data_IF_503813955726
#
_entry.id   IF_503813955726
#
_cell.length_a   1.000
_cell.length_b   1.000
_cell.length_c   1.000
_cell.angle_alpha   90.00
_cell.angle_beta   90.00
_cell.angle_gamma   90.00
#
_symmetry.space_group_name_H-M   'P 1'
#
loop_
_entity.id
_entity.type
_entity.pdbx_description
1 polymer ?
#
# COMPACT_ATOMS: atom_id res chain seq x y z
N UNK A 1 85.06 33.35 -41.47
CA UNK A 1 83.40 32.83 -42.10
C UNK A 1 83.02 32.23 -40.42
N UNK A 2 82.12 32.76 -39.82
CA UNK A 2 81.77 32.79 -38.22
C UNK A 2 80.89 32.00 -38.01
N UNK A 3 80.85 31.24 -37.35
CA UNK A 3 79.62 30.48 -36.54
C UNK A 3 78.69 31.17 -35.90
N UNK A 4 77.61 31.31 -36.20
CA UNK A 4 76.44 31.91 -35.09
C UNK A 4 75.93 30.54 -34.92
N UNK A 5 75.76 30.40 -33.30
CA UNK A 5 75.03 29.69 -32.95
C UNK A 5 73.67 30.09 -32.13
N UNK A 6 72.48 29.66 -32.21
CA UNK A 6 71.25 30.19 -31.96
C UNK A 6 71.23 30.08 -30.16
N UNK A 7 71.49 30.82 -29.47
CA UNK A 7 71.09 30.68 -27.49
C UNK A 7 69.83 30.53 -27.26
N UNK A 8 69.44 29.27 -26.30
CA UNK A 8 68.52 28.49 -25.69
C UNK A 8 67.85 29.78 -25.13
N UNK A 9 66.29 28.94 -26.04
CA UNK A 9 65.16 28.92 -24.73
C UNK A 9 64.80 28.34 -23.83
N UNK A 10 64.94 29.51 -23.09
CA UNK A 10 64.69 29.10 -21.28
C UNK A 10 63.41 28.89 -21.48
N UNK A 11 62.75 27.26 -21.29
CA UNK A 11 61.51 27.06 -20.95
C UNK A 11 60.70 27.65 -19.48
N UNK A 12 59.80 28.84 -19.85
CA UNK A 12 59.07 29.22 -18.76
C UNK A 12 58.38 28.34 -17.56
N UNK A 13 58.91 27.87 -16.61
CA UNK A 13 57.90 26.81 -16.20
C UNK A 13 56.93 27.24 -15.89
N UNK A 14 55.88 26.74 -15.83
CA UNK A 14 54.24 27.38 -15.68
C UNK A 14 54.04 26.87 -13.84
N UNK A 15 53.78 27.95 -13.03
CA UNK A 15 53.30 27.78 -11.80
C UNK A 15 52.62 27.97 -11.80
N UNK A 16 51.87 27.43 -12.13
CA UNK A 16 49.99 27.32 -11.83
C UNK A 16 49.53 25.76 -11.24
N UNK A 17 50.32 24.84 -11.31
CA UNK A 17 49.88 23.41 -10.93
C UNK A 17 49.46 23.65 -9.18
N UNK A 18 50.53 24.45 -8.87
CA UNK A 18 49.57 24.73 -6.81
C UNK A 18 48.04 25.23 -6.50
N UNK A 19 47.77 26.30 -7.10
CA UNK A 19 47.23 27.09 -7.04
C UNK A 19 45.38 26.33 -7.51
N UNK A 20 45.85 25.67 -8.83
CA UNK A 20 45.03 24.62 -9.33
C UNK A 20 44.23 23.19 -8.22
N UNK A 21 45.52 22.90 -7.92
CA UNK A 21 45.60 21.70 -6.85
C UNK A 21 44.48 22.17 -5.76
N UNK A 22 44.89 23.10 -5.45
CA UNK A 22 44.57 23.93 -3.84
C UNK A 22 42.81 23.85 -4.39
N UNK A 23 42.39 24.83 -5.34
CA UNK A 23 40.95 25.00 -5.99
C UNK A 23 40.09 23.33 -6.18
N UNK A 24 40.80 22.38 -6.45
CA UNK A 24 40.43 21.24 -6.95
C UNK A 24 40.15 20.30 -5.49
N UNK A 25 40.89 20.29 -4.54
CA UNK A 25 41.00 19.84 -3.19
C UNK A 25 39.83 20.90 -2.20
N UNK A 26 39.68 21.77 -2.69
CA UNK A 26 38.30 22.77 -1.57
C UNK A 26 37.67 22.30 -2.31
N UNK A 27 36.95 22.36 -3.74
CA UNK A 27 35.92 21.67 -4.47
C UNK A 27 35.70 20.59 -4.06
N UNK A 28 36.43 19.41 -4.05
CA UNK A 28 36.59 17.92 -3.30
C UNK A 28 35.69 17.98 -2.17
N UNK A 29 36.73 18.76 -1.13
CA UNK A 29 36.51 18.94 0.34
C UNK A 29 34.38 19.59 0.66
N UNK A 30 33.59 20.40 -0.38
CA UNK A 30 32.87 21.04 -0.05
C UNK A 30 31.90 19.94 -0.56
N UNK A 31 32.31 19.68 -1.81
CA UNK A 31 31.60 18.34 -1.98
C UNK A 31 31.23 17.02 -1.19
N UNK A 32 32.53 16.49 -0.62
CA UNK A 32 32.13 15.81 0.32
C UNK A 32 31.51 16.04 1.35
N UNK A 33 31.82 17.38 1.96
CA UNK A 33 30.71 18.04 2.98
C UNK A 33 29.78 17.52 2.26
N UNK A 34 28.89 18.01 1.78
CA UNK A 34 27.32 18.40 1.41
C UNK A 34 27.38 16.86 1.33
N UNK A 35 28.14 15.71 0.86
CA UNK A 35 27.76 14.09 0.57
C UNK A 35 27.37 14.01 2.12
N UNK A 36 27.87 14.09 3.10
CA UNK A 36 27.69 13.64 4.68
C UNK A 36 26.84 14.59 4.81
N UNK A 37 26.57 16.01 4.83
CA UNK A 37 25.68 16.15 5.15
C UNK A 37 24.42 15.91 4.95
N UNK A 38 23.90 15.30 3.75
CA UNK A 38 23.09 14.36 3.01
C UNK A 38 22.60 13.75 3.93
N UNK A 39 23.90 12.77 3.99
CA UNK A 39 23.52 11.20 4.62
C UNK A 39 23.20 11.75 6.12
N UNK A 40 23.99 12.90 6.80
CA UNK A 40 23.13 12.79 7.79
C UNK A 40 21.62 13.32 8.20
N UNK A 41 21.54 14.16 6.58
CA UNK A 41 19.64 14.00 7.13
C UNK A 41 19.09 13.32 6.71
N UNK A 42 19.35 12.37 5.76
CA UNK A 42 18.51 11.17 5.64
C UNK A 42 18.82 9.78 6.74
N UNK A 43 19.77 10.32 7.31
CA UNK A 43 19.88 9.07 8.09
C UNK A 43 18.62 9.59 9.25
N UNK A 44 18.04 10.48 9.59
CA UNK A 44 17.51 10.87 10.78
C UNK A 44 15.75 11.36 9.74
N UNK A 45 15.85 11.83 8.31
CA UNK A 45 14.47 12.00 8.31
C UNK A 45 14.17 11.29 7.12
N UNK A 46 12.73 11.05 6.33
CA UNK A 46 11.88 10.31 5.37
C UNK A 46 12.16 10.73 4.17
N UNK A 47 12.09 10.19 3.21
CA UNK A 47 12.46 10.93 1.44
C UNK A 47 11.11 11.35 1.19
N UNK A 48 11.43 12.14 0.48
CA UNK A 48 10.35 13.00 -0.04
C UNK A 48 9.83 11.68 -1.22
N UNK A 49 8.20 11.64 -0.63
CA UNK A 49 6.97 10.73 -1.53
C UNK A 49 7.07 9.30 -0.52
N UNK A 50 7.74 9.59 0.78
CA UNK A 50 7.52 8.66 1.43
C UNK A 50 6.33 8.88 2.63
N UNK A 51 4.77 7.32 2.28
CA UNK A 51 3.77 7.69 2.92
C UNK A 51 3.75 6.51 4.28
N UNK A 52 3.08 6.26 5.03
CA UNK A 52 2.89 5.47 6.31
C UNK A 52 1.67 5.66 6.33
N UNK A 53 0.71 4.59 6.13
CA UNK A 53 -0.73 4.70 5.94
C UNK A 53 -1.43 5.41 5.48
N UNK A 54 -0.89 5.52 3.87
CA UNK A 54 -1.32 6.28 3.54
C UNK A 54 -1.08 8.17 3.98
N UNK A 55 -0.60 8.10 4.94
CA UNK A 55 -0.08 9.43 5.50
C UNK A 55 1.25 10.01 5.11
N UNK A 56 1.16 11.08 4.16
CA UNK A 56 2.56 11.62 3.77
C UNK A 56 3.75 12.24 5.06
N UNK A 57 4.03 12.06 4.82
CA UNK A 57 5.36 11.76 5.99
C UNK A 57 6.55 12.45 5.68
N UNK A 58 6.88 12.81 4.22
CA UNK A 58 8.32 12.99 3.28
C UNK A 58 9.08 14.47 4.14
N UNK A 59 10.02 14.04 4.02
CA UNK A 59 11.12 15.31 4.80
C UNK A 59 10.37 15.40 6.20
N UNK A 60 9.87 14.32 7.33
CA UNK A 60 9.86 14.66 8.91
C UNK A 60 10.71 13.78 9.62
N UNK A 61 11.01 13.84 10.63
CA UNK A 61 11.58 13.21 11.10
C UNK A 61 10.94 12.09 11.99
N UNK A 62 11.38 10.90 12.76
CA UNK A 62 10.29 9.69 13.09
C UNK A 62 9.38 10.39 14.17
N UNK A 63 9.52 11.15 15.05
CA UNK A 63 8.76 11.51 15.84
C UNK A 63 7.54 12.34 15.35
N UNK A 64 7.83 13.42 14.49
CA UNK A 64 6.73 14.26 13.63
C UNK A 64 5.97 13.63 12.89
N UNK A 65 6.84 12.60 11.93
CA UNK A 65 6.09 11.95 11.48
C UNK A 65 4.70 10.18 12.24
N UNK A 66 5.77 10.17 12.82
CA UNK A 66 4.54 9.06 13.86
C UNK A 66 3.59 9.67 14.56
N UNK A 67 3.83 11.28 15.12
CA UNK A 67 1.98 12.06 15.30
C UNK A 67 1.71 12.31 14.38
N UNK A 68 2.35 12.72 13.05
CA UNK A 68 0.97 12.66 11.97
C UNK A 68 0.01 11.57 11.73
N UNK A 69 0.82 10.34 11.46
CA UNK A 69 -0.14 9.15 11.21
C UNK A 69 -0.96 8.82 12.82
N UNK A 70 -0.35 8.94 13.55
CA UNK A 70 -1.65 8.61 14.83
C UNK A 70 -2.53 9.75 14.91
N UNK A 71 -2.32 10.67 14.40
CA UNK A 71 -3.57 12.08 14.32
C UNK A 71 -4.18 11.74 13.34
N UNK A 72 -3.79 11.38 12.14
CA UNK A 72 -4.58 10.82 10.90
C UNK A 72 -5.51 9.69 11.33
N UNK A 73 -4.84 8.42 12.20
CA UNK A 73 -4.97 6.85 12.69
C UNK A 73 -6.44 7.08 13.82
N UNK A 74 -6.41 8.55 14.27
CA UNK A 74 -7.52 8.20 15.18
C UNK A 74 -8.82 8.78 14.60
N UNK A 75 -8.91 9.14 13.40
CA UNK A 75 -10.10 8.87 12.59
C UNK A 75 -10.40 7.85 11.58
N UNK A 76 -9.31 6.97 11.75
CA UNK A 76 -9.45 5.75 10.79
C UNK A 76 -10.67 4.91 10.90
N UNK A 77 -11.23 4.56 9.37
CA UNK A 77 -12.19 4.11 9.29
C UNK A 77 -11.99 2.93 8.69
N UNK A 78 -12.23 1.81 8.38
CA UNK A 78 -12.25 0.47 7.60
C UNK A 78 -13.24 0.17 7.07
N UNK A 79 -13.62 0.46 5.97
CA UNK A 79 -15.29 -0.06 4.77
C UNK A 79 -14.77 -1.27 4.14
N UNK A 80 -15.69 -2.17 4.62
CA UNK A 80 -15.57 -3.41 3.95
C UNK A 80 -16.87 -3.58 3.18
N UNK A 81 -16.74 -3.79 2.38
CA UNK A 81 -18.46 -3.94 0.78
C UNK A 81 -18.02 -5.33 -0.17
N UNK A 82 -19.23 -5.98 -0.33
CA UNK A 82 -18.80 -6.94 -1.78
C UNK A 82 -20.51 -7.18 -1.53
N UNK A 83 -21.03 -7.64 -2.67
CA UNK A 83 -22.18 -8.21 -2.87
C UNK A 83 -23.62 -8.33 -1.86
N UNK A 84 -23.86 -6.97 -1.20
CA UNK A 84 -24.43 -6.51 -0.45
C UNK A 84 -24.31 -6.25 0.71
N UNK A 85 -23.29 -7.19 0.79
CA UNK A 85 -22.16 -7.36 2.59
C UNK A 85 -21.69 -5.93 2.49
N UNK A 86 -21.88 -5.57 3.92
CA UNK A 86 -21.51 -3.62 4.09
C UNK A 86 -21.05 -3.62 5.66
N UNK A 87 -19.62 -3.47 6.40
CA UNK A 87 -19.22 -3.79 7.49
C UNK A 87 -18.28 -2.50 7.89
N UNK A 88 -18.01 -1.83 8.95
CA UNK A 88 -17.32 -1.01 9.23
C UNK A 88 -16.56 -1.20 10.94
N UNK A 89 -14.98 -1.04 10.57
CA UNK A 89 -14.56 -0.64 11.60
C UNK A 89 -14.19 0.40 12.17
N UNK A 90 -13.92 0.83 13.08
CA UNK A 90 -13.72 2.22 13.85
C UNK A 90 -12.48 1.96 14.81
N UNK A 91 -11.04 2.24 14.83
CA UNK A 91 -10.48 2.86 15.26
C UNK A 91 -10.54 3.61 16.54
N UNK A 92 -11.82 4.95 16.23
CA UNK A 92 -11.94 5.15 17.64
C UNK A 92 -12.71 4.61 18.77
N UNK A 93 -13.18 3.54 18.29
CA UNK A 93 -13.93 3.05 19.55
C UNK A 93 -13.01 1.44 19.44
N UNK A 94 -12.17 0.91 18.95
CA UNK A 94 -11.38 -0.45 18.77
C UNK A 94 -10.03 -0.34 18.93
N UNK A 95 -9.31 0.68 19.02
CA UNK A 95 -8.27 0.94 18.48
C UNK A 95 -7.46 0.85 17.75
N UNK A 96 -6.29 1.01 17.42
CA UNK A 96 -4.88 0.91 16.20
C UNK A 96 -4.47 -0.38 16.02
N UNK A 97 -4.61 -1.25 15.09
CA UNK A 97 -4.13 -2.40 14.70
C UNK A 97 -2.46 -2.62 14.27
N UNK A 98 -2.11 -1.37 14.65
CA UNK A 98 -0.64 -1.40 14.09
C UNK A 98 0.03 -0.36 15.72
N UNK A 99 1.31 -0.21 15.89
CA UNK A 99 2.12 0.14 16.44
C UNK A 99 3.20 1.17 15.76
N UNK A 100 2.09 2.14 15.17
CA UNK A 100 2.59 3.23 14.71
C UNK A 100 4.72 3.94 15.01
N UNK A 101 4.46 4.15 16.13
CA UNK A 101 5.76 4.24 16.81
C UNK A 101 7.19 3.66 16.18
N UNK A 102 6.92 2.29 16.50
CA UNK A 102 7.74 0.70 16.07
C UNK A 102 7.49 1.12 14.50
N UNK A 103 6.73 0.87 13.99
CA UNK A 103 6.65 1.17 12.24
C UNK A 103 7.05 2.46 11.70
N UNK A 104 6.62 3.28 12.03
CA UNK A 104 7.73 4.55 12.02
C UNK A 104 9.15 4.89 12.10
N UNK A 105 9.13 3.62 12.99
CA UNK A 105 11.03 3.55 13.45
C UNK A 105 11.57 2.75 12.51
N UNK A 106 11.03 1.44 12.10
CA UNK A 106 11.33 0.49 11.18
C UNK A 106 11.65 1.18 9.91
N UNK A 107 10.70 1.93 9.53
CA UNK A 107 10.92 2.56 8.06
C UNK A 107 12.05 3.67 8.20
N UNK A 108 12.09 4.18 9.21
CA UNK A 108 13.42 5.07 8.99
C UNK A 108 14.78 4.79 9.40
N UNK A 109 14.83 3.29 9.92
CA UNK A 109 15.49 2.18 9.58
C UNK A 109 16.34 1.50 8.41
N UNK A 110 15.64 1.19 7.66
CA UNK A 110 15.88 0.85 6.40
C UNK A 110 16.17 1.85 5.16
N UNK A 111 15.63 2.90 5.45
CA UNK A 111 16.31 4.60 4.68
C UNK A 111 18.17 3.83 3.86
N UNK A 112 18.36 4.40 3.01
CA UNK A 112 19.72 4.18 2.17
C UNK A 112 20.39 5.33 2.29
N UNK A 113 21.22 5.62 3.35
CA UNK A 113 21.52 7.33 3.55
C UNK A 113 22.61 7.51 2.68
N UNK A 114 23.18 6.91 2.36
CA UNK A 114 24.52 7.24 1.26
C UNK A 114 23.87 7.05 -0.10
N UNK A 115 22.75 6.55 -0.12
CA UNK A 115 22.27 6.33 -1.50
C UNK A 115 21.75 7.59 -2.09
N UNK A 116 21.44 8.54 -0.80
CA UNK A 116 20.56 9.84 -0.99
C UNK A 116 20.34 10.98 -1.93
N UNK A 117 21.76 10.91 -2.97
CA UNK A 117 21.31 12.12 -4.11
C UNK A 117 20.64 11.29 -5.43
N UNK A 118 20.79 9.80 -5.25
CA UNK A 118 19.96 8.91 -6.32
C UNK A 118 18.17 8.77 -6.01
N UNK A 119 17.93 8.39 -4.41
CA UNK A 119 16.43 8.64 -4.04
C UNK A 119 16.18 9.81 -4.42
N UNK A 120 16.86 11.11 -3.97
CA UNK A 120 16.39 12.61 -4.42
C UNK A 120 16.01 12.79 -5.58
N UNK A 121 17.40 12.44 -6.74
CA UNK A 121 16.59 12.62 -7.67
C UNK A 121 15.93 11.76 -8.30
N UNK A 122 15.84 9.87 -8.25
CA UNK A 122 14.16 9.55 -8.36
C UNK A 122 12.57 10.10 -7.60
N UNK A 123 12.63 10.99 -6.91
CA UNK A 123 11.58 11.51 -5.97
C UNK A 123 11.12 12.95 -6.73
N UNK A 124 12.58 13.54 -7.15
CA UNK A 124 11.94 15.12 -8.47
C UNK A 124 11.72 14.68 -9.53
N UNK A 125 12.24 13.19 -9.90
CA UNK A 125 11.84 12.65 -11.58
C UNK A 125 10.13 12.57 -11.80
N UNK A 126 9.01 12.22 -10.51
CA UNK A 126 8.14 12.22 -11.14
C UNK A 126 7.59 10.51 -11.00
N UNK A 127 9.02 9.84 -11.14
CA UNK A 127 8.60 8.13 -10.92
C UNK A 127 9.32 7.62 -9.44
N UNK A 128 9.03 7.90 -8.04
CA UNK A 128 9.35 7.26 -6.87
C UNK A 128 8.84 6.25 -6.99
N UNK A 129 10.36 5.13 -7.28
CA UNK A 129 9.82 4.14 -6.62
C UNK A 129 9.01 4.18 -5.41
N UNK A 130 7.98 3.30 -5.35
CA UNK A 130 7.26 3.34 -3.80
C UNK A 130 8.75 2.75 -2.85
N UNK A 131 8.81 3.45 -1.52
CA UNK A 131 9.83 2.71 -1.19
C UNK A 131 9.21 1.49 -0.33
N UNK A 132 10.15 0.26 -0.54
CA UNK A 132 9.45 -0.73 -0.34
C UNK A 132 8.54 -0.79 0.59
N UNK A 133 7.30 -1.13 0.03
CA UNK A 133 5.72 -1.23 1.36
C UNK A 133 6.60 -2.32 2.16
N UNK A 134 6.69 -1.88 3.29
CA UNK A 134 7.11 -3.05 4.33
C UNK A 134 6.55 -3.89 3.89
N UNK A 135 7.32 -5.04 3.64
CA UNK A 135 6.89 -6.52 3.11
C UNK A 135 5.65 -6.82 4.16
N UNK A 136 4.42 -7.31 3.28
CA UNK A 136 3.35 -7.51 4.00
C UNK A 136 3.51 -8.81 5.58
N UNK A 137 4.52 -8.93 5.91
CA UNK A 137 5.13 -9.81 6.35
C UNK A 137 5.44 -9.17 8.33
N UNK A 138 5.83 -8.24 8.53
CA UNK A 138 6.36 -7.66 9.94
C UNK A 138 5.54 -6.10 9.89
N UNK A 139 4.58 -5.73 9.66
CA UNK A 139 4.41 -4.67 10.78
C UNK A 139 4.05 -4.67 12.20
N UNK A 140 4.49 -4.16 13.05
CA UNK A 140 4.49 -4.40 14.16
C UNK A 140 3.25 -3.96 15.03
N UNK A 141 2.31 -4.99 15.44
CA UNK A 141 1.32 -5.12 16.08
C UNK A 141 1.12 -3.72 16.93
N UNK A 142 -0.25 -3.27 17.31
CA UNK A 142 -0.77 -2.68 18.31
C UNK A 142 -0.56 -3.35 19.29
N UNK A 143 0.35 -2.89 21.24
CA UNK A 143 -0.59 -4.09 22.12
C UNK A 143 -1.60 -3.60 22.65
N UNK A 144 -2.42 -2.50 22.27
CA UNK A 144 -3.68 -2.25 22.91
C UNK A 144 -4.59 -2.72 21.99
N UNK A 145 -4.22 -3.02 20.89
CA UNK A 145 -5.25 -3.92 19.46
C UNK A 145 -5.41 -5.12 19.95
N UNK A 146 -7.22 -5.56 20.30
CA UNK A 146 -7.52 -6.82 20.72
C UNK A 146 -8.28 -7.39 19.13
N UNK A 147 -6.95 -8.63 18.66
CA UNK A 147 -7.02 -8.83 17.51
C UNK A 147 -8.35 -9.61 17.51
N UNK A 148 -8.50 -10.83 18.47
CA UNK A 148 -9.52 -11.88 19.00
C UNK A 148 -10.79 -10.69 18.96
N UNK A 149 -11.17 -9.46 19.50
CA UNK A 149 -12.29 -8.96 19.60
C UNK A 149 -12.61 -8.56 17.96
N UNK A 150 -11.70 -7.99 17.28
CA UNK A 150 -11.69 -7.45 15.82
C UNK A 150 -12.65 -8.79 14.80
N UNK A 151 -11.82 -10.23 15.36
CA UNK A 151 -12.56 -11.58 14.73
C UNK A 151 -13.75 -11.77 14.71
N UNK A 152 -13.71 -11.86 16.31
CA UNK A 152 -15.32 -12.11 16.67
C UNK A 152 -16.47 -11.01 16.11
N UNK A 153 -16.09 -9.55 15.93
CA UNK A 153 -16.98 -8.74 15.54
C UNK A 153 -17.05 -9.04 14.18
N UNK A 154 -16.05 -9.19 13.11
CA UNK A 154 -16.17 -9.58 11.68
C UNK A 154 -17.58 -10.82 11.66
N UNK A 155 -16.78 -11.97 12.21
CA UNK A 155 -17.43 -12.73 11.79
C UNK A 155 -18.88 -13.46 12.67
N UNK A 156 -19.24 -12.50 13.42
CA UNK A 156 -20.69 -11.68 13.34
C UNK A 156 -21.35 -11.01 12.64
N UNK A 157 -20.73 -10.32 11.69
CA UNK A 157 -21.17 -9.59 10.80
C UNK A 157 -21.48 -10.80 9.89
N UNK A 158 -20.21 -11.63 9.98
CA UNK A 158 -20.81 -12.79 8.16
C UNK A 158 -21.71 -13.40 9.01
N UNK A 159 -21.64 -14.05 9.92
CA UNK A 159 -22.83 -15.15 10.58
C UNK A 159 -24.31 -14.45 10.02
N UNK A 160 -24.28 -13.58 10.73
CA UNK A 160 -25.80 -12.38 10.33
C UNK A 160 -26.06 -12.34 9.30
N UNK A 161 -24.80 -11.74 8.06
CA UNK A 161 -24.96 -11.80 6.27
C UNK A 161 -25.64 -12.88 5.62
N UNK A 162 -25.05 -13.82 6.49
CA UNK A 162 -25.31 -15.60 5.83
C UNK A 162 -26.43 -16.28 6.24
N UNK A 163 -27.35 -15.80 8.00
CA UNK A 163 -28.34 -16.35 8.29
C UNK A 163 -29.48 -15.99 7.43
N UNK A 164 -29.34 -15.09 6.81
CA UNK A 164 -30.65 -14.51 5.70
C UNK A 164 -30.72 -15.02 4.27
N UNK A 165 -29.70 -16.18 3.98
CA UNK A 165 -29.52 -16.07 2.57
C UNK A 165 -29.53 -17.89 2.42
N UNK A 166 -30.56 -18.37 1.81
CA UNK A 166 -30.59 -20.09 1.54
C UNK A 166 -30.73 -20.13 0.06
N UNK A 167 -29.99 -21.21 -0.18
CA UNK A 167 -29.57 -22.37 -1.00
C UNK A 167 -31.17 -22.38 -2.47
N UNK A 168 -32.04 -22.31 -1.89
CA UNK A 168 -32.86 -21.82 -2.90
C UNK A 168 -32.62 -21.39 -4.22
N UNK A 169 -32.67 -21.50 -5.62
CA UNK A 169 -32.94 -20.81 -6.52
C UNK A 169 -34.45 -20.60 -6.71
N UNK A 170 -34.52 -19.23 -6.72
CA UNK A 170 -35.47 -18.63 -7.41
C UNK A 170 -35.91 -18.85 -8.87
N UNK A 171 -36.78 -20.17 -8.97
CA UNK A 171 -37.08 -20.63 -10.21
C UNK A 171 -36.81 -19.55 -10.95
N UNK A 172 -37.42 -19.94 -12.75
CA UNK A 172 -36.82 -18.70 -13.80
C UNK A 172 -38.13 -17.80 -13.46
N UNK A 173 -37.04 -16.86 -13.11
CA UNK A 173 -37.98 -15.77 -12.26
C UNK A 173 -38.09 -14.53 -13.00
N UNK A 174 -36.90 -14.28 -14.06
CA UNK A 174 -37.56 -12.94 -15.05
C UNK A 174 -37.76 -13.42 -16.28
N UNK A 175 -39.18 -12.95 -16.45
CA UNK A 175 -39.86 -12.81 -17.84
C UNK A 175 -39.63 -11.48 -18.86
N UNK A 176 -38.91 -11.91 -20.05
CA UNK A 176 -38.39 -10.55 -20.41
C UNK A 176 -39.48 -10.23 -22.05
N UNK A 177 -40.31 -9.18 -21.22
CA UNK A 177 -41.43 -9.07 -21.96
C UNK A 177 -41.74 -8.54 -23.61
N UNK A 178 -39.49 -8.23 -23.81
CA UNK A 178 -39.63 -7.99 -25.12
C UNK A 178 -39.66 -9.05 -26.16
N UNK A 179 -38.61 -9.86 -25.09
CA UNK A 179 -38.35 -11.28 -26.11
C UNK A 179 -39.41 -12.62 -25.72
N UNK A 180 -40.23 -12.10 -24.85
CA UNK A 180 -41.58 -12.82 -24.62
C UNK A 180 -41.10 -13.98 -24.08
N UNK A 181 -40.05 -13.89 -22.91
CA UNK A 181 -39.24 -15.45 -22.68
C UNK A 181 -39.28 -15.21 -21.74
N UNK A 182 -38.90 -16.59 -20.47
CA UNK A 182 -38.53 -16.75 -19.20
C UNK A 182 -36.68 -17.05 -19.34
N UNK A 183 -36.49 -15.94 -18.64
CA UNK A 183 -34.64 -16.24 -18.13
C UNK A 183 -34.19 -16.72 -16.99
N UNK A 184 -33.01 -17.52 -16.98
CA UNK A 184 -32.65 -18.06 -15.31
C UNK A 184 -31.67 -17.06 -15.24
N UNK A 185 -32.38 -16.26 -13.74
CA UNK A 185 -31.48 -15.30 -13.16
C UNK A 185 -31.15 -16.25 -11.72
N UNK A 186 -29.85 -16.10 -11.73
CA UNK A 186 -29.63 -16.52 -10.16
C UNK A 186 -29.79 -15.44 -9.58
N UNK A 187 -30.26 -15.24 -8.16
CA UNK A 187 -30.54 -14.84 -6.96
C UNK A 187 -29.80 -14.36 -6.44
N UNK A 188 -29.58 -13.37 -6.30
CA UNK A 188 -28.31 -12.46 -5.20
C UNK A 188 -28.21 -13.44 -3.72
N UNK A 189 -29.28 -13.40 -3.24
CA UNK A 189 -29.31 -14.17 -1.83
C UNK A 189 -29.11 -15.58 -1.93
N UNK A 190 -28.26 -16.30 -3.05
CA UNK A 190 -27.74 -17.61 -3.05
C UNK A 190 -26.09 -17.90 -2.98
N UNK A 191 -25.92 -16.65 -2.45
CA UNK A 191 -24.27 -16.44 -1.87
C UNK A 191 -24.12 -15.99 -0.53
N UNK A 192 -23.10 -16.93 0.03
CA UNK A 192 -23.15 -16.53 1.18
C UNK A 192 -20.81 -16.21 1.37
N UNK A 193 -20.86 -15.82 2.18
CA UNK A 193 -19.52 -14.64 2.36
C UNK A 193 -18.87 -16.17 3.34
N UNK A 194 -17.65 -16.38 2.91
CA UNK A 194 -16.79 -17.09 3.81
C UNK A 194 -16.11 -16.44 3.87
N UNK A 195 -15.98 -16.80 5.79
CA UNK A 195 -15.18 -16.09 6.70
C UNK A 195 -13.81 -16.14 6.90
N UNK A 196 -13.49 -17.38 6.49
CA UNK A 196 -11.71 -17.28 6.43
C UNK A 196 -11.07 -16.42 5.38
N UNK A 197 -10.93 -16.39 3.96
CA UNK A 197 -10.86 -15.59 2.79
C UNK A 197 -11.05 -13.95 3.15
N UNK A 198 -12.03 -13.99 3.62
CA UNK A 198 -12.78 -12.69 3.80
C UNK A 198 -11.92 -11.95 5.14
N UNK A 199 -12.13 -12.53 6.02
CA UNK A 199 -11.10 -12.25 7.19
C UNK A 199 -9.70 -11.82 6.91
N UNK A 200 -8.85 -12.75 6.10
CA UNK A 200 -7.74 -12.08 5.32
C UNK A 200 -7.50 -11.01 4.76
N UNK A 201 -8.12 -11.15 4.02
CA UNK A 201 -8.29 -9.71 3.44
C UNK A 201 -8.70 -8.20 3.88
N UNK A 202 -9.69 -8.29 5.11
CA UNK A 202 -9.89 -7.23 5.73
C UNK A 202 -8.74 -7.14 6.62
N UNK A 203 -7.98 -7.74 7.25
CA UNK A 203 -6.95 -8.24 8.12
C UNK A 203 -5.25 -7.34 7.60
N UNK A 204 -5.43 -7.99 5.97
CA UNK A 204 -4.74 -7.57 5.06
C UNK A 204 -4.63 -5.86 5.24
N UNK A 205 -6.14 -5.40 4.45
CA UNK A 205 -6.37 -3.79 4.75
C UNK A 205 -6.25 -3.09 5.81
N UNK A 206 -6.85 -3.74 7.09
CA UNK A 206 -6.79 -3.74 8.32
C UNK A 206 -5.41 -2.55 9.18
N UNK A 207 -4.10 -3.78 8.79
CA UNK A 207 -2.79 -3.42 9.20
C UNK A 207 -2.35 -2.71 8.30
N UNK A 208 -2.90 -2.15 6.86
CA UNK A 208 -2.39 -1.43 6.16
C UNK A 208 -2.91 -0.27 6.46
N UNK A 209 -3.93 -0.11 7.08
CA UNK A 209 -4.22 1.08 7.56
C UNK A 209 -5.31 1.62 5.60
N UNK A 210 -5.82 0.94 5.24
CA UNK A 210 -6.53 0.89 4.13
C UNK A 210 -7.99 0.87 4.50
N UNK A 211 -8.65 2.03 3.89
CA UNK A 211 -9.78 2.79 4.36
C UNK A 211 -10.93 1.69 3.78
N UNK A 212 -10.77 1.65 2.64
CA UNK A 212 -11.67 0.00 2.02
C UNK A 212 -11.41 -0.72 1.20
N UNK A 213 -12.16 -2.00 1.53
CA UNK A 213 -11.69 -3.60 1.35
C UNK A 213 -13.33 -3.46 0.45
N UNK A 214 -12.98 -4.26 -0.80
CA UNK A 214 -13.99 -4.32 -2.01
C UNK A 214 -13.46 -6.02 -1.98
N UNK A 215 -14.65 -6.83 -1.17
CA UNK A 215 -14.33 -8.51 -1.33
C UNK A 215 -15.02 -8.82 -2.80
N UNK A 216 -14.50 -10.08 -3.57
CA UNK A 216 -14.56 -10.47 -4.53
C UNK A 216 -15.21 -11.80 -4.29
N UNK A 217 -15.00 -11.95 -5.89
CA UNK A 217 -15.66 -13.78 -5.88
C UNK A 217 -15.13 -14.95 -5.38
N UNK A 218 -14.12 -14.81 -5.13
CA UNK A 218 -13.30 -15.77 -4.02
C UNK A 218 -13.44 -15.93 -2.74
N UNK A 219 -14.39 -14.38 -2.33
CA UNK A 219 -14.62 -14.30 -0.66
C UNK A 219 -16.13 -14.87 -0.31
N UNK A 220 -16.91 -15.44 -1.78
CA UNK A 220 -18.47 -16.12 -1.47
C UNK A 220 -18.46 -17.22 -1.91
N UNK A 221 -18.94 -17.93 -1.67
CA UNK A 221 -19.22 -19.14 -2.26
C UNK A 221 -20.72 -19.37 -2.33
N UNK A 222 -21.24 -20.05 -3.84
CA UNK A 222 -22.25 -19.92 -4.43
C UNK A 222 -22.88 -21.13 -3.65
N UNK A 223 -24.19 -20.71 -2.82
CA UNK A 223 -25.69 -21.73 -2.47
C UNK A 223 -26.18 -22.23 -3.61
N UNK A 224 -25.40 -23.93 -4.20
CA UNK A 224 -27.05 -24.72 -4.67
C UNK A 224 -27.78 -25.03 -4.12
N UNK A 225 -29.13 -25.00 -4.74
CA UNK A 225 -30.21 -25.83 -4.07
C UNK A 225 -29.99 -27.43 -4.94
N UNK A 226 -30.97 -28.25 -4.10
CA UNK A 226 -30.91 -29.23 -4.72
C UNK A 226 -31.13 -29.58 -6.17
N UNK A 227 -31.65 -28.71 -7.06
CA UNK A 227 -31.71 -28.60 -8.40
C UNK A 227 -30.21 -28.10 -8.83
N UNK A 228 -29.88 -29.40 -9.98
CA UNK A 228 -28.84 -29.11 -11.09
C UNK A 228 -28.95 -28.12 -12.26
N UNK A 229 -27.94 -27.50 -12.60
CA UNK A 229 -27.86 -26.61 -13.92
C UNK A 229 -28.62 -27.39 -14.75
N UNK A 230 -28.81 -28.06 -15.15
CA UNK A 230 -29.39 -29.07 -16.02
C UNK A 230 -30.90 -29.17 -16.29
N UNK A 231 -31.51 -29.15 -14.68
CA UNK A 231 -32.61 -29.21 -14.21
C UNK A 231 -33.19 -28.06 -13.96
N UNK A 232 -32.82 -27.03 -13.95
CA UNK A 232 -33.07 -25.26 -14.29
C UNK A 232 -33.06 -24.98 -15.34
N UNK A 233 -32.05 -25.16 -16.01
CA UNK A 233 -32.16 -25.04 -17.69
C UNK A 233 -33.99 -25.72 -18.47
N UNK A 234 -33.66 -27.38 -18.52
CA UNK A 234 -34.96 -27.96 -18.52
C UNK A 234 -35.89 -27.54 -18.03
N UNK A 235 -36.27 -26.41 -16.90
CA UNK A 235 -37.38 -26.13 -16.60
C UNK A 235 -37.36 -24.77 -17.06
N UNK A 236 -36.64 -23.86 -17.17
CA UNK A 236 -36.69 -22.81 -17.89
C UNK A 236 -36.95 -22.92 -19.37
N UNK A 237 -36.82 -23.92 -19.91
CA UNK A 237 -37.13 -24.54 -21.56
C UNK A 237 -38.62 -24.85 -21.68
N UNK A 238 -38.80 -25.31 -20.51
CA UNK A 238 -40.75 -26.13 -20.30
C UNK A 238 -41.62 -25.06 -19.96
N UNK A 239 -41.02 -23.63 -19.47
CA UNK A 239 -42.01 -22.38 -19.05
C UNK A 239 -42.13 -21.62 -20.79
N UNK A 240 -40.71 -21.58 -21.39
CA UNK A 240 -40.86 -21.11 -22.64
C UNK A 240 -41.23 -21.70 -23.80
N UNK A 241 -42.43 -22.54 -23.54
CA UNK A 241 -42.83 -23.85 -24.75
C UNK A 241 -44.63 -23.43 -24.26
#
# INVERSE_FOLDING_TARGET
PASNEPEGAKAKKKSGGKRGAIAVGIAAAVVAGLYLAGVFAFSNIYYPGTTVGGVDVSLMDQGTAASRVKSAAQSYTLTVSGNDFSWTYSAKDSGLPVDVDSWTKQLISENEPFAWPFRLAEALSGQPEPPAEASDEERPSSKDFDEAAFDAAFAEAVEAYNAGRSGTFDAPSAYDEEAGTFTLERAKTNVKLNLEPALQDVKKALFSLESNVELDQSDFATLRGDATDDQLEAACQAANE
#
